data_IF_280687872165
#
_entry.id   IF_280687872165
#
_cell.length_a   1.000
_cell.length_b   1.000
_cell.length_c   1.000
_cell.angle_alpha   90.00
_cell.angle_beta   90.00
_cell.angle_gamma   90.00
#
_symmetry.space_group_name_H-M   'P 1'
#
loop_
_entity.id
_entity.type
_entity.pdbx_description
1 polymer ?
#
# COMPACT_ATOMS: atom_id res chain seq x y z
N UNK A 1 14.65 -0.17 11.07
CA UNK A 1 14.88 -0.84 9.19
C UNK A 1 16.02 -1.15 8.50
N UNK A 2 17.18 -1.27 9.21
CA UNK A 2 17.98 -1.51 8.53
C UNK A 2 18.44 -3.14 8.81
N UNK A 3 17.74 -4.14 9.21
CA UNK A 3 17.90 -5.54 9.65
C UNK A 3 16.54 -5.97 8.16
N UNK A 4 15.24 -5.01 7.88
CA UNK A 4 14.48 -5.33 6.45
C UNK A 4 15.29 -4.56 5.07
N UNK A 5 15.40 -3.93 5.37
CA UNK A 5 16.67 -3.04 3.91
C UNK A 5 17.45 -4.31 3.61
N UNK A 6 18.21 -5.34 4.48
CA UNK A 6 19.39 -5.97 4.18
C UNK A 6 18.47 -7.37 4.04
N UNK A 7 17.58 -7.28 4.29
CA UNK A 7 16.37 -8.79 4.01
C UNK A 7 17.25 -9.66 5.17
N UNK A 8 17.40 -9.55 6.21
CA UNK A 8 17.24 -10.13 7.88
C UNK A 8 16.34 -10.48 8.30
N UNK A 9 17.03 -11.98 8.86
CA UNK A 9 15.48 -12.56 9.58
C UNK A 9 14.51 -12.39 9.19
N UNK A 10 13.40 -12.22 9.68
CA UNK A 10 12.03 -12.99 9.35
C UNK A 10 11.58 -11.63 7.65
N UNK A 11 12.34 -11.04 7.18
CA UNK A 11 12.38 -10.31 6.46
C UNK A 11 13.30 -10.79 4.85
N UNK A 12 13.66 -11.96 5.22
CA UNK A 12 14.68 -12.71 4.20
C UNK A 12 13.09 -13.92 3.75
N UNK A 13 12.33 -13.80 4.90
CA UNK A 13 11.61 -15.04 3.79
C UNK A 13 10.62 -14.72 2.82
N UNK A 14 10.14 -15.17 1.93
CA UNK A 14 9.15 -14.74 0.83
C UNK A 14 7.79 -14.39 1.45
N UNK A 15 7.22 -14.47 2.31
CA UNK A 15 6.16 -14.10 2.84
C UNK A 15 5.91 -12.67 2.81
N UNK A 16 7.38 -12.21 3.40
CA UNK A 16 7.57 -10.43 3.47
C UNK A 16 7.59 -9.88 2.13
N UNK A 17 7.96 -10.53 0.74
CA UNK A 17 8.25 -9.72 -0.25
C UNK A 17 6.61 -9.10 -0.81
N UNK A 18 6.83 -8.05 -1.27
CA UNK A 18 6.05 -7.94 -2.04
C UNK A 18 5.69 -8.04 -3.08
N UNK A 19 4.44 -8.23 -3.65
CA UNK A 19 3.90 -9.05 -4.45
C UNK A 19 2.68 -7.84 -5.57
N UNK A 20 2.63 -8.44 -6.73
CA UNK A 20 1.93 -7.50 -7.34
C UNK A 20 0.45 -8.12 -7.29
N UNK A 21 -0.65 -6.56 -7.05
CA UNK A 21 -1.92 -6.83 -6.74
C UNK A 21 -2.73 -7.87 -7.14
N UNK A 22 -2.45 -8.58 -8.47
CA UNK A 22 -3.43 -9.34 -8.64
C UNK A 22 -2.99 -10.55 -8.19
N UNK A 23 -2.00 -11.20 -7.58
CA UNK A 23 -1.10 -11.92 -6.90
C UNK A 23 -1.48 -12.04 -5.41
N UNK A 24 -2.37 -11.26 -4.63
CA UNK A 24 -2.76 -10.61 -3.61
C UNK A 24 -4.11 -11.77 -2.97
N UNK A 25 -3.68 -12.31 -2.09
CA UNK A 25 -4.30 -13.53 -1.44
C UNK A 25 -5.27 -12.63 -0.48
N UNK A 26 -6.77 -13.26 0.69
CA UNK A 26 -6.93 -12.61 1.46
C UNK A 26 -6.04 -12.95 3.35
N UNK A 27 -5.56 -12.04 3.95
CA UNK A 27 -5.18 -11.99 5.06
C UNK A 27 -3.92 -10.93 5.03
N UNK A 28 -3.09 -10.98 6.07
CA UNK A 28 -2.05 -9.94 6.11
C UNK A 28 -1.08 -10.12 4.94
N UNK A 29 -1.02 -9.13 3.87
CA UNK A 29 -0.14 -9.09 2.56
C UNK A 29 0.60 -7.93 2.41
N UNK A 30 1.50 -8.02 1.56
CA UNK A 30 2.66 -6.98 1.00
C UNK A 30 2.43 -6.63 -0.29
N UNK A 31 2.00 -5.65 -0.81
CA UNK A 31 1.46 -5.31 -2.06
C UNK A 31 2.08 -4.28 -2.93
N UNK A 32 3.20 -4.64 -4.00
CA UNK A 32 3.33 -3.68 -4.73
C UNK A 32 2.95 -3.45 -6.08
N UNK A 33 2.38 -2.09 -6.37
CA UNK A 33 2.05 -1.75 -7.60
C UNK A 33 1.68 0.09 -8.03
N UNK A 34 1.25 0.49 -8.85
CA UNK A 34 0.94 1.70 -9.01
C UNK A 34 -0.92 1.97 -9.17
N UNK A 35 -0.37 3.21 -8.01
CA UNK A 35 -1.96 4.14 -7.78
C UNK A 35 -2.67 4.68 -8.61
N UNK A 36 -3.67 4.34 -8.79
CA UNK A 36 -4.63 5.65 -9.61
C UNK A 36 -5.57 6.33 -8.91
N UNK A 37 -6.06 7.21 -8.75
CA UNK A 37 -7.60 7.59 -8.05
C UNK A 37 -8.38 6.95 -8.54
N UNK A 38 -9.53 6.57 -7.53
CA UNK A 38 -10.94 6.42 -8.05
C UNK A 38 -11.83 7.19 -7.53
N UNK A 39 -11.77 7.50 -5.93
CA UNK A 39 -12.80 8.15 -5.86
C UNK A 39 -11.95 9.39 -4.95
N UNK A 40 -12.24 10.81 -4.64
CA UNK A 40 -11.70 11.38 -3.57
C UNK A 40 -12.61 11.92 -2.57
N UNK A 41 -13.48 11.62 -2.46
CA UNK A 41 -14.81 10.92 -1.14
C UNK A 41 -14.24 11.63 0.10
N UNK A 42 -15.20 12.18 0.78
CA UNK A 42 -15.70 13.52 1.85
C UNK A 42 -15.23 12.20 2.78
N UNK A 43 -15.44 11.13 3.08
CA UNK A 43 -14.98 10.36 4.30
C UNK A 43 -13.59 9.12 3.90
N UNK A 44 -14.09 9.10 2.75
CA UNK A 44 -12.65 7.86 2.31
C UNK A 44 -11.65 8.32 0.67
N UNK A 45 -10.39 7.94 0.33
CA UNK A 45 -9.72 8.02 -0.30
C UNK A 45 -9.55 7.37 -0.87
N UNK A 46 -10.36 6.51 -2.32
CA UNK A 46 -9.65 5.68 -2.87
C UNK A 46 -9.03 5.54 -3.78
N UNK A 47 -8.11 4.75 -4.14
CA UNK A 47 -7.04 4.39 -5.33
C UNK A 47 -7.14 2.62 -5.65
N UNK A 48 -6.87 2.61 -6.87
CA UNK A 48 -6.69 0.91 -7.51
C UNK A 48 -5.54 0.94 -7.33
N UNK A 49 -4.93 -0.08 -7.17
CA UNK A 49 -3.35 -0.71 -7.44
C UNK A 49 -3.59 -2.06 -8.85
N UNK A 50 -4.52 -2.42 -8.77
CA UNK A 50 -5.25 -2.68 -10.26
C UNK A 50 -6.40 -3.15 -10.11
N UNK A 51 -7.19 -3.37 -11.54
CA UNK A 51 -8.65 -3.62 -11.98
C UNK A 51 -9.15 -4.37 -10.46
N UNK A 52 -8.58 -4.99 -9.63
CA UNK A 52 -8.98 -6.04 -8.78
C UNK A 52 -8.80 -5.83 -7.63
N UNK A 53 -8.39 -5.19 -7.64
CA UNK A 53 -7.09 -4.33 -5.99
C UNK A 53 -7.29 -2.33 -5.51
N UNK A 54 -7.74 -2.64 -4.37
CA UNK A 54 -8.23 -1.24 -4.01
C UNK A 54 -7.65 -1.28 -2.98
N UNK A 55 -7.28 0.39 -2.49
CA UNK A 55 -6.81 0.78 -1.36
C UNK A 55 -7.75 1.90 -1.02
N UNK A 56 -8.22 1.44 0.27
CA UNK A 56 -8.93 2.94 0.93
C UNK A 56 -7.81 3.31 2.33
N UNK A 57 -7.85 4.97 2.56
CA UNK A 57 -7.50 5.85 3.50
C UNK A 57 -8.93 6.50 3.66
N UNK A 58 -8.91 6.73 5.13
CA UNK A 58 -9.68 7.67 5.24
C UNK A 58 -9.47 8.65 5.79
N UNK A 59 -10.21 10.15 4.97
CA UNK A 59 -9.65 11.27 5.14
C UNK A 59 -9.09 11.75 6.40
N UNK A 60 -9.73 11.65 7.55
CA UNK A 60 -9.30 11.69 8.80
C UNK A 60 -7.74 11.42 9.10
N UNK A 61 -7.60 10.11 8.78
CA UNK A 61 -6.22 9.43 9.31
C UNK A 61 -5.48 9.54 8.15
N UNK A 62 -6.27 10.18 7.13
CA UNK A 62 -4.88 10.89 6.05
C UNK A 62 -4.42 12.22 6.36
N UNK A 63 -5.54 13.56 7.10
CA UNK A 63 -5.27 14.70 7.69
C UNK A 63 -4.30 14.13 8.58
N UNK A 64 -4.73 13.04 9.84
CA UNK A 64 -3.95 13.25 10.79
C UNK A 64 -1.94 12.93 10.63
N UNK A 65 -1.99 11.96 9.86
CA UNK A 65 -0.90 11.10 10.06
C UNK A 65 0.15 11.13 8.41
N UNK A 66 -0.57 11.68 7.24
CA UNK A 66 0.19 11.62 6.03
C UNK A 66 0.64 13.37 6.25
N UNK A 67 1.88 13.82 5.80
CA UNK A 67 2.20 14.71 5.80
C UNK A 67 2.40 15.18 3.73
N UNK A 68 1.69 14.74 3.10
CA UNK A 68 1.38 15.38 1.97
C UNK A 68 0.22 14.83 1.14
N UNK A 69 -0.44 15.57 0.30
CA UNK A 69 -1.50 15.44 -0.78
C UNK A 69 -1.97 14.59 -0.98
N UNK A 70 -3.22 13.99 -1.22
CA UNK A 70 -3.53 12.41 -1.75
C UNK A 70 -3.70 12.47 -2.87
N UNK A 71 -3.22 13.46 -3.77
CA UNK A 71 -2.97 13.50 -5.66
C UNK A 71 -1.31 13.23 -5.41
N UNK A 72 -0.81 12.74 -5.13
CA UNK A 72 0.46 12.64 -4.75
C UNK A 72 0.75 11.26 -5.05
N UNK A 73 -0.25 10.28 -4.95
CA UNK A 73 -0.70 8.89 -5.19
C UNK A 73 -1.01 8.90 -6.70
N UNK A 74 -1.09 9.94 -7.37
CA UNK A 74 -1.53 9.50 -8.80
C UNK A 74 -0.42 9.48 -9.41
N UNK A 75 -0.22 8.19 -9.96
CA UNK A 75 0.96 7.32 -10.96
C UNK A 75 1.92 6.92 -10.05
N UNK A 76 1.76 7.28 -8.58
CA UNK A 76 3.23 6.92 -7.87
C UNK A 76 3.18 5.70 -7.81
N UNK A 77 4.38 4.27 -7.81
CA UNK A 77 5.12 3.51 -7.70
C UNK A 77 4.82 3.46 -5.74
N UNK A 78 4.15 2.63 -5.36
CA UNK A 78 3.63 2.23 -3.92
C UNK A 78 3.86 0.75 -3.42
N UNK A 79 4.40 0.58 -2.39
CA UNK A 79 3.83 -0.64 -1.76
C UNK A 79 3.09 -0.70 -0.34
N UNK A 80 2.15 -1.39 -0.35
CA UNK A 80 1.48 -0.82 1.25
C UNK A 80 0.80 -2.71 1.67
N UNK A 81 1.09 -2.53 2.94
CA UNK A 81 1.01 -3.57 3.78
C UNK A 81 -0.44 -3.44 4.31
N UNK A 82 -0.86 -4.91 4.78
CA UNK A 82 -1.58 -4.59 5.80
C UNK A 82 -2.70 -6.12 5.39
N UNK A 83 -4.01 -6.15 5.98
CA UNK A 83 -5.32 -7.30 5.76
C UNK A 83 -5.60 -6.91 4.75
N UNK A 84 -5.67 -7.92 3.71
CA UNK A 84 -6.21 -8.38 2.35
C UNK A 84 -7.38 -8.46 2.91
N UNK A 85 -8.46 -8.19 2.88
CA UNK A 85 -10.23 -8.66 3.16
C UNK A 85 -10.64 -8.66 1.15
N UNK A 86 -11.52 -9.22 1.31
CA UNK A 86 -12.66 -8.97 -0.29
C UNK A 86 -13.98 -8.57 0.12
N UNK A 87 -14.33 -7.62 -1.02
CA UNK A 87 -15.76 -6.64 -0.90
C UNK A 87 -16.34 -6.95 -2.37
N UNK A 88 -17.21 -7.53 -2.84
CA UNK A 88 -17.58 -7.92 -3.77
C UNK A 88 -16.27 -8.96 -4.68
N UNK A 89 -16.35 -8.36 -5.86
CA UNK A 89 -15.27 -8.69 -6.60
C UNK A 89 -14.00 -8.16 -6.79
N UNK A 90 -13.42 -7.54 -5.75
CA UNK A 90 -12.25 -6.66 -5.82
C UNK A 90 -11.65 -7.04 -4.33
N UNK A 91 -10.40 -7.03 -4.39
CA UNK A 91 -9.95 -6.90 -2.82
C UNK A 91 -9.53 -5.47 -2.28
N UNK A 92 -9.59 -5.64 -1.12
CA UNK A 92 -9.84 -3.96 -0.41
C UNK A 92 -8.44 -4.62 0.65
N UNK A 93 -7.89 -3.38 0.65
CA UNK A 93 -6.76 -3.04 1.84
C UNK A 93 -7.17 -1.82 2.61
N UNK A 94 -7.81 -1.29 3.22
CA UNK A 94 -7.12 -0.01 4.80
C UNK A 94 -5.89 0.10 5.13
N UNK A 95 -6.02 1.17 4.72
CA UNK A 95 -4.57 1.87 5.18
C UNK A 95 -5.08 3.48 6.46
N UNK A 96 -4.38 2.86 7.59
CA UNK A 96 -5.08 4.02 8.52
C UNK A 96 -3.43 4.23 9.27
N UNK A 97 -1.84 3.99 8.47
CA UNK A 97 -1.04 5.01 8.92
C UNK A 97 -0.23 4.72 7.75
N UNK A 98 0.80 6.11 7.72
CA UNK A 98 1.60 6.34 6.72
C UNK A 98 2.94 5.14 6.92
N UNK A 99 2.75 4.11 7.90
CA UNK A 99 3.71 3.37 8.04
C UNK A 99 3.07 1.96 7.13
N UNK A 100 1.49 1.71 6.69
CA UNK A 100 1.33 0.84 5.72
C UNK A 100 1.46 1.27 4.49
N UNK A 101 1.97 2.16 3.83
CA UNK A 101 1.74 2.86 2.78
C UNK A 101 2.85 3.53 2.25
N UNK A 102 4.09 3.15 1.45
CA UNK A 102 4.91 3.66 0.99
C UNK A 102 5.29 3.94 -0.12
N UNK A 103 5.54 4.86 -0.62
CA UNK A 103 5.63 6.06 -2.13
C UNK A 103 7.25 5.77 -2.58
N UNK A 104 7.47 4.70 -3.69
CA UNK A 104 8.50 4.21 -4.16
C UNK A 104 9.72 5.49 -4.36
N UNK A 105 10.78 5.66 -4.54
CA UNK A 105 11.63 6.61 -4.99
C UNK A 105 11.75 8.05 -3.98
N UNK A 106 10.62 7.96 -3.13
CA UNK A 106 10.26 9.37 -2.49
C UNK A 106 10.32 9.15 -0.70
N UNK A 107 9.70 8.10 -0.54
CA UNK A 107 9.80 7.69 1.08
C UNK A 107 10.83 7.01 1.38
N UNK A 108 11.49 7.50 2.73
CA UNK A 108 12.30 6.62 3.39
C UNK A 108 12.12 4.86 3.00
N UNK A 109 13.15 4.26 2.11
CA UNK A 109 12.57 2.53 1.58
C UNK A 109 12.69 1.97 2.91
N UNK A 110 11.39 1.34 3.06
CA UNK A 110 11.14 0.31 4.16
C UNK A 110 10.71 -1.05 3.35
N UNK A 111 10.12 -0.90 2.08
CA UNK A 111 8.56 -2.17 1.66
C UNK A 111 8.83 -1.86 0.19
N UNK A 112 9.55 -1.09 -0.29
CA UNK A 112 9.58 -0.88 -2.15
C UNK A 112 10.54 -1.96 -1.98
N UNK A 113 10.63 -2.57 -3.26
CA UNK A 113 11.69 -3.56 -3.75
C UNK A 113 12.74 -2.89 -3.90
N UNK A 114 14.00 -3.74 -3.59
CA UNK A 114 15.06 -3.30 -4.33
C UNK A 114 14.97 -3.31 -5.84
N UNK A 115 15.70 -2.12 -6.52
CA UNK A 115 15.55 -1.72 -7.91
C UNK A 115 16.99 -3.00 -8.44
#
# INVERSE_FOLDING_TARGET
DAARRAGRGIWALPYYAPRPPDGARGGYQFVHGRASPIEMGEKWLAFSLSRQFVILVRRTDWQDHFNYLPRALDQAAVTVRGWVGKRKSRSVLVISHPFMLERCGVDPRRLCPAD
#
